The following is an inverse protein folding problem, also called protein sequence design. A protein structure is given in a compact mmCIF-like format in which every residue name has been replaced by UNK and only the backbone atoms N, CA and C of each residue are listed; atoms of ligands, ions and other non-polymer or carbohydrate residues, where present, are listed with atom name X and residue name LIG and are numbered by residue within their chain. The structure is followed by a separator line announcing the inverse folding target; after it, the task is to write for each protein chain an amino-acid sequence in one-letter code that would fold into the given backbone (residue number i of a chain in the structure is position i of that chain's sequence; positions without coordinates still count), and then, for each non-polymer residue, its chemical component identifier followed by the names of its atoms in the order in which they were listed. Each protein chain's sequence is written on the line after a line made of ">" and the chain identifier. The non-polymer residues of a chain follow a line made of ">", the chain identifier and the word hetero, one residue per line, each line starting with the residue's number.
data_IF_191288683258
#
_entry.id   IF_191288683258
#
_cell.length_a   1.000
_cell.length_b   1.000
_cell.length_c   1.000
_cell.angle_alpha   90.00
_cell.angle_beta   90.00
_cell.angle_gamma   90.00
#
_symmetry.space_group_name_H-M   'P 1'
#
loop_
_entity.id
_entity.type
_entity.pdbx_description
1 polymer ?
#
# COMPACT_ATOMS: atom_id res chain seq x y z
N UNK A 1 -24.64 14.73 -1.98
CA UNK A 1 -23.31 14.99 -1.17
C UNK A 1 -24.05 13.47 0.05
N UNK A 2 -25.02 13.38 -0.14
CA UNK A 2 -25.68 12.10 0.67
C UNK A 2 -24.66 10.77 0.72
N UNK A 3 -24.53 10.10 -0.59
CA UNK A 3 -23.59 9.50 -0.84
C UNK A 3 -22.45 9.21 -0.94
N UNK A 4 -22.08 10.61 -0.31
CA UNK A 4 -20.51 10.95 0.55
C UNK A 4 -20.51 10.49 1.51
N UNK A 5 -21.29 11.27 2.29
CA UNK A 5 -21.47 10.77 3.98
C UNK A 5 -21.77 9.23 4.16
N UNK A 6 -22.42 8.45 3.01
CA UNK A 6 -22.87 6.98 3.33
C UNK A 6 -21.35 6.81 3.16
N UNK A 7 -20.85 6.93 2.14
CA UNK A 7 -19.29 5.88 1.94
C UNK A 7 -18.53 6.51 3.21
N UNK A 8 -18.51 7.42 3.52
CA UNK A 8 -17.81 7.90 4.56
C UNK A 8 -18.61 7.51 5.97
N UNK A 9 -19.50 7.13 6.30
CA UNK A 9 -20.10 6.43 7.57
C UNK A 9 -19.77 5.06 7.33
N UNK A 10 -19.78 4.72 6.16
CA UNK A 10 -19.79 3.14 5.58
C UNK A 10 -17.91 2.48 6.31
N UNK A 11 -17.25 3.61 6.10
CA UNK A 11 -15.88 3.57 6.38
C UNK A 11 -15.43 2.98 7.59
N UNK A 12 -15.99 4.06 8.50
CA UNK A 12 -15.74 4.20 9.83
C UNK A 12 -16.35 3.12 10.82
N UNK A 13 -17.99 2.76 10.23
CA UNK A 13 -18.12 1.58 10.64
C UNK A 13 -17.57 0.15 10.39
N UNK A 14 -17.14 0.49 9.04
CA UNK A 14 -16.03 -0.96 8.92
C UNK A 14 -14.92 -1.03 9.69
N UNK A 15 -14.27 0.33 9.97
CA UNK A 15 -13.18 0.39 10.93
C UNK A 15 -13.38 0.24 12.22
N UNK A 16 -14.57 0.38 13.01
CA UNK A 16 -15.14 0.15 13.90
C UNK A 16 -15.71 -1.41 14.66
N UNK A 17 -15.98 -2.24 13.25
CA UNK A 17 -16.63 -3.70 13.16
C UNK A 17 -15.21 -4.45 12.57
N UNK A 18 -14.35 -4.00 12.28
CA UNK A 18 -12.60 -4.64 12.38
C UNK A 18 -11.85 -4.49 13.67
N UNK A 19 -12.31 -3.31 14.89
CA UNK A 19 -11.66 -3.17 16.00
C UNK A 19 -12.39 -3.85 16.86
N UNK A 20 -12.91 -4.21 16.98
CA UNK A 20 -14.15 -5.07 17.66
C UNK A 20 -13.81 -6.76 17.07
N UNK A 21 -13.67 -7.10 16.07
CA UNK A 21 -12.90 -8.17 15.53
C UNK A 21 -11.51 -8.81 16.06
N UNK A 22 -10.62 -7.83 16.24
CA UNK A 22 -9.27 -8.17 15.68
C UNK A 22 -8.54 -9.10 16.02
N UNK A 23 -8.95 -9.89 17.18
CA UNK A 23 -8.60 -11.20 17.60
C UNK A 23 -8.94 -12.14 16.58
N UNK A 24 -9.60 -12.33 16.66
CA UNK A 24 -10.21 -13.81 15.57
C UNK A 24 -10.89 -13.08 14.36
N UNK A 25 -10.73 -11.55 13.44
CA UNK A 25 -11.54 -11.79 12.42
C UNK A 25 -10.57 -10.66 10.89
N UNK A 26 -9.25 -10.53 11.73
CA UNK A 26 -8.48 -10.18 10.40
C UNK A 26 -8.42 -10.97 9.54
N UNK A 27 -8.05 -12.40 9.80
CA UNK A 27 -8.10 -13.07 9.22
C UNK A 27 -8.92 -13.29 7.65
N UNK A 28 -10.24 -13.97 7.92
CA UNK A 28 -11.36 -13.49 7.14
C UNK A 28 -11.57 -11.99 6.49
N UNK A 29 -11.59 -10.88 7.05
CA UNK A 29 -11.64 -9.70 6.19
C UNK A 29 -9.89 -9.65 5.62
N UNK A 30 -9.20 -10.11 5.45
CA UNK A 30 -7.73 -10.33 4.90
C UNK A 30 -8.20 -11.29 3.29
N UNK A 31 -8.32 -12.42 3.70
CA UNK A 31 -9.27 -13.32 2.69
C UNK A 31 -10.37 -12.80 1.70
N UNK A 32 -11.66 -12.48 2.52
CA UNK A 32 -12.09 -11.27 1.67
C UNK A 32 -11.68 -10.18 0.95
N UNK A 33 -11.11 -9.12 0.97
CA UNK A 33 -10.60 -8.61 0.70
C UNK A 33 -9.48 -9.07 -0.67
N UNK A 34 -9.14 -10.36 -0.26
CA UNK A 34 -7.78 -10.77 -1.57
C UNK A 34 -8.88 -11.42 -2.25
N UNK A 35 -9.86 -12.03 -1.91
CA UNK A 35 -11.18 -12.55 -2.56
C UNK A 35 -12.07 -11.49 -4.00
N UNK A 36 -12.09 -10.43 -3.35
CA UNK A 36 -12.75 -9.14 -3.86
C UNK A 36 -11.39 -8.31 -5.19
N UNK A 37 -10.68 -8.43 -4.64
CA UNK A 37 -9.41 -8.56 -6.03
C UNK A 37 -9.33 -9.11 -6.53
N UNK A 38 -9.25 -10.46 -6.18
CA UNK A 38 -9.24 -11.55 -7.47
C UNK A 38 -11.11 -11.34 -8.30
N UNK A 39 -11.88 -11.43 -7.60
CA UNK A 39 -12.95 -10.96 -8.31
C UNK A 39 -12.83 -9.82 -9.44
N UNK A 40 -12.85 -8.64 -8.59
CA UNK A 40 -12.22 -7.73 -9.97
C UNK A 40 -11.43 -7.79 -10.87
N UNK A 41 -10.38 -8.63 -10.80
CA UNK A 41 -9.43 -8.80 -11.89
C UNK A 41 -10.00 -9.42 -12.64
N UNK A 42 -10.89 -10.53 -12.27
CA UNK A 42 -11.78 -11.35 -13.54
C UNK A 42 -12.50 -10.38 -14.51
N UNK A 43 -13.48 -9.74 -13.73
CA UNK A 43 -14.15 -9.28 -14.61
C UNK A 43 -13.70 -8.20 -16.01
N UNK A 44 -12.60 -7.75 -15.46
CA UNK A 44 -11.52 -7.01 -16.62
C UNK A 44 -10.90 -8.06 -17.89
N UNK A 45 -10.55 -8.91 -16.97
CA UNK A 45 -9.85 -10.33 -18.13
C UNK A 45 -10.95 -10.66 -19.06
N UNK A 46 -12.54 -10.81 -18.76
CA UNK A 46 -13.65 -10.70 -19.70
C UNK A 46 -13.69 -10.23 -20.37
N UNK A 47 -13.36 -8.49 -20.60
CA UNK A 47 -13.68 -7.99 -21.61
C UNK A 47 -12.82 -8.20 -22.59
N UNK A 48 -12.86 -9.50 -23.40
CA UNK A 48 -11.82 -9.80 -24.59
C UNK A 48 -12.83 -8.65 -25.60
N UNK A 49 -12.09 -7.82 -26.41
CA UNK A 49 -12.23 -7.03 -27.22
C UNK A 49 -13.10 -7.78 -28.46
N UNK A 50 -14.17 -7.79 -27.47
CA UNK A 50 -14.66 -9.34 -29.01
C UNK A 50 -15.00 -8.26 -30.70
N UNK A 51 -14.41 -8.70 -31.26
CA UNK A 51 -14.35 -8.81 -32.91
C UNK A 51 -15.70 -8.55 -33.31
N UNK A 52 -15.69 -6.88 -33.38
CA UNK A 52 -17.25 -6.21 -34.09
C UNK A 52 -17.42 -7.15 -35.19
N UNK A 53 -18.75 -7.66 -35.13
CA UNK A 53 -18.68 -8.47 -35.71
C UNK A 53 -19.22 -7.25 -37.41
N UNK A 54 -18.86 -7.47 -38.48
CA UNK A 54 -19.10 -6.61 -39.33
C UNK A 54 -19.99 -5.66 -39.71
N UNK A 55 -20.04 -4.22 -39.28
CA UNK A 55 -20.77 -3.43 -39.52
C UNK A 55 -19.87 -2.71 -40.49
N UNK A 56 -20.81 -3.57 -41.83
CA UNK A 56 -20.48 -2.95 -43.01
C UNK A 56 -21.05 -1.06 -43.00
N UNK A 57 -19.35 -0.39 -43.04
CA UNK A 57 -19.66 1.03 -42.91
C UNK A 57 -19.60 1.23 -43.99
N UNK A 58 -20.24 1.31 -44.83
CA UNK A 58 -20.46 2.34 -45.88
C UNK A 58 -19.87 3.76 -45.26
N UNK A 59 -18.55 4.03 -46.46
CA UNK A 59 -18.16 5.14 -46.55
C UNK A 59 -18.94 6.74 -46.77
N UNK A 60 -18.46 7.34 -45.63
CA UNK A 60 -19.26 8.70 -46.28
C UNK A 60 -18.53 9.54 -47.16
N UNK A 61 -19.26 9.93 -48.12
CA UNK A 61 -18.54 10.23 -49.33
C UNK A 61 -18.15 12.04 -49.04
N UNK A 62 -17.38 12.08 -47.99
CA UNK A 62 -16.54 13.39 -48.39
C UNK A 62 -15.41 13.51 -47.25
N UNK A 63 -14.21 13.86 -47.97
CA UNK A 63 -12.93 13.91 -47.72
C UNK A 63 -12.57 15.35 -46.89
N UNK A 64 -12.71 15.26 -45.39
CA UNK A 64 -12.70 15.70 -44.58
C UNK A 64 -11.07 16.45 -44.72
N UNK A 65 -10.60 17.13 -45.37
CA UNK A 65 -9.38 17.83 -45.31
C UNK A 65 -9.29 18.59 -44.62
N UNK A 66 -8.56 18.15 -43.41
CA UNK A 66 -7.95 18.66 -41.83
C UNK A 66 -6.62 19.80 -42.34
N UNK A 67 -7.01 20.60 -42.40
CA UNK A 67 -5.75 21.61 -42.58
C UNK A 67 -5.02 21.57 -41.41
N UNK A 68 -4.20 21.21 -41.27
CA UNK A 68 -2.98 21.28 -40.12
C UNK A 68 -2.12 19.97 -40.01
N UNK A 69 -1.00 19.76 -40.25
CA UNK A 69 0.04 18.55 -39.81
C UNK A 69 -0.29 18.65 -38.23
N UNK A 70 -0.52 18.38 -36.98
CA UNK A 70 -0.95 17.91 -36.22
C UNK A 70 0.50 17.00 -36.11
N UNK A 71 1.77 17.87 -35.57
CA UNK A 71 2.74 17.08 -35.30
C UNK A 71 2.45 15.76 -34.02
N UNK A 72 2.00 15.01 -34.46
CA UNK A 72 1.60 13.88 -33.54
C UNK A 72 2.68 13.91 -32.79
N UNK A 73 2.72 13.90 -30.63
CA UNK A 73 3.67 14.16 -30.34
C UNK A 73 4.17 12.33 -30.51
N UNK A 74 5.48 12.60 -30.39
CA UNK A 74 6.21 11.65 -31.04
C UNK A 74 6.20 10.57 -29.79
N UNK A 75 5.57 10.13 -28.88
CA UNK A 75 5.57 9.27 -28.02
C UNK A 75 6.92 8.54 -28.09
N UNK A 76 7.72 8.00 -28.97
CA UNK A 76 8.73 7.38 -29.01
C UNK A 76 9.33 7.17 -27.97
N UNK A 77 9.33 7.95 -26.91
CA UNK A 77 9.98 7.92 -26.04
C UNK A 77 9.18 6.34 -24.81
N UNK A 78 9.01 5.73 -26.01
CA UNK A 78 9.00 4.31 -25.16
C UNK A 78 10.00 3.85 -24.42
N UNK A 79 9.83 4.64 -23.02
CA UNK A 79 10.98 4.09 -22.15
C UNK A 79 10.73 2.45 -21.64
N UNK A 80 10.76 1.85 -22.47
CA UNK A 80 10.69 0.21 -22.27
C UNK A 80 11.38 0.11 -20.84
N UNK A 81 10.11 0.40 -19.45
CA UNK A 81 10.45 0.14 -18.44
C UNK A 81 10.96 -1.54 -18.47
N UNK A 82 12.16 -2.00 -18.75
CA UNK A 82 13.03 -2.89 -18.26
C UNK A 82 12.80 -3.03 -17.10
N UNK A 83 11.90 -3.28 -16.12
CA UNK A 83 11.97 -3.94 -14.76
C UNK A 83 12.17 -5.56 -15.09
N UNK A 84 13.65 -5.23 -15.52
CA UNK A 84 14.03 -6.34 -15.61
C UNK A 84 13.97 -7.23 -14.57
N UNK A 85 13.91 -8.95 -14.96
CA UNK A 85 13.38 -9.54 -13.91
C UNK A 85 14.25 -9.73 -12.47
N UNK A 86 15.37 -8.83 -12.47
CA UNK A 86 16.59 -8.81 -11.32
C UNK A 86 15.79 -8.06 -10.36
N UNK A 87 14.94 -6.89 -10.73
CA UNK A 87 13.95 -5.90 -10.28
C UNK A 87 13.35 -7.06 -9.40
N UNK A 88 12.42 -7.51 -9.78
CA UNK A 88 11.05 -8.44 -8.64
C UNK A 88 11.77 -9.54 -7.48
N UNK A 89 12.92 -9.68 -8.34
CA UNK A 89 13.60 -10.50 -7.58
C UNK A 89 14.21 -9.89 -6.15
N UNK A 90 15.16 -8.92 -6.44
CA UNK A 90 15.57 -7.63 -4.83
C UNK A 90 14.71 -7.09 -4.03
N UNK A 91 13.30 -7.23 -5.13
CA UNK A 91 11.64 -6.81 -4.15
C UNK A 91 11.63 -7.87 -3.16
N UNK A 92 11.44 -9.41 -3.96
CA UNK A 92 11.14 -10.30 -3.05
C UNK A 92 11.93 -10.85 -1.81
N UNK A 93 13.20 -10.62 -2.27
CA UNK A 93 14.02 -10.69 -1.45
C UNK A 93 14.10 -10.27 0.00
N UNK A 94 13.94 -8.50 -0.60
CA UNK A 94 14.12 -7.27 0.71
C UNK A 94 12.53 -7.50 1.04
N UNK A 95 11.51 -8.01 0.35
CA UNK A 95 9.86 -8.34 1.40
C UNK A 95 10.26 -9.51 2.10
N UNK A 96 10.72 -10.77 1.91
CA UNK A 96 11.14 -11.95 2.53
C UNK A 96 12.05 -11.35 3.93
N UNK A 97 12.86 -10.78 4.05
CA UNK A 97 14.03 -10.34 4.76
C UNK A 97 13.08 -9.35 5.65
N UNK A 98 12.18 -8.48 5.37
CA UNK A 98 11.11 -7.47 6.34
C UNK A 98 10.13 -8.57 6.46
N UNK A 99 9.71 -9.65 6.27
CA UNK A 99 8.50 -10.50 6.99
C UNK A 99 9.88 -11.39 7.79
N UNK A 100 10.77 -12.10 7.59
CA UNK A 100 11.13 -12.68 8.66
C UNK A 100 11.95 -11.91 10.24
N UNK A 101 12.13 -10.54 9.32
CA UNK A 101 12.80 -9.59 10.72
C UNK A 101 10.92 -9.05 11.74
N UNK A 102 10.41 -8.60 10.61
CA UNK A 102 8.86 -8.63 11.43
C UNK A 102 8.30 -9.66 12.16
N UNK A 103 8.57 -11.25 11.94
CA UNK A 103 8.70 -11.88 13.16
C UNK A 103 9.28 -12.41 13.82
N UNK A 104 10.22 -12.36 13.85
CA UNK A 104 11.29 -12.25 14.67
C UNK A 104 10.76 -11.39 15.92
N UNK A 105 10.83 -9.83 15.29
CA UNK A 105 10.61 -9.48 16.17
C UNK A 105 9.13 -9.04 17.17
N UNK A 106 8.23 -9.64 16.07
CA UNK A 106 7.12 -10.00 17.29
C UNK A 106 6.59 -11.63 17.82
N UNK A 107 7.71 -12.11 17.75
CA UNK A 107 8.11 -13.44 18.52
C UNK A 107 8.69 -12.49 20.08
N UNK A 108 10.00 -11.72 19.51
CA UNK A 108 10.09 -11.22 20.62
C UNK A 108 9.30 -10.86 21.00
N UNK A 109 8.47 -9.69 21.27
CA UNK A 109 7.33 -8.65 21.70
C UNK A 109 6.98 -9.33 22.68
N UNK A 110 6.13 -10.65 21.61
CA UNK A 110 5.43 -11.58 22.77
C UNK A 110 5.41 -12.51 23.96
N UNK A 111 7.44 -13.22 23.28
CA UNK A 111 8.35 -13.95 24.44
C UNK A 111 8.59 -12.68 25.44
N UNK A 112 8.98 -11.78 25.11
CA UNK A 112 9.65 -10.74 26.11
C UNK A 112 9.80 -11.28 27.42
N UNK A 113 8.97 -11.78 28.37
CA UNK A 113 8.79 -12.25 29.16
C UNK A 113 8.99 -13.34 29.81
N UNK A 114 9.68 -14.04 28.90
CA UNK A 114 10.16 -15.60 29.66
C UNK A 114 11.85 -15.24 28.84
N UNK A 115 12.44 -14.03 28.75
CA UNK A 115 13.84 -13.62 28.31
C UNK A 115 14.48 -13.20 29.37
N UNK A 116 13.69 -12.88 31.03
CA UNK A 116 13.58 -11.95 31.77
C UNK A 116 15.16 -12.51 32.34
N UNK A 117 16.10 -13.61 32.08
CA UNK A 117 17.26 -13.80 33.05
C UNK A 117 18.42 -12.57 32.29
N UNK A 118 17.90 -12.39 31.34
CA UNK A 118 18.62 -11.42 30.57
C UNK A 118 18.65 -10.14 30.45
N UNK A 119 17.05 -9.21 30.46
CA UNK A 119 16.91 -8.03 30.08
C UNK A 119 16.68 -7.23 31.76
N UNK A 120 15.71 -8.19 32.65
CA UNK A 120 15.85 -7.36 33.92
C UNK A 120 14.49 -6.91 34.19
N UNK A 121 13.61 -6.30 33.01
CA UNK A 121 12.38 -5.68 32.65
C UNK A 121 11.74 -6.25 31.71
N UNK A 122 10.33 -6.84 31.76
CA UNK A 122 9.96 -7.21 31.20
C UNK A 122 9.16 -6.24 29.99
N UNK A 123 8.76 -4.93 30.43
CA UNK A 123 8.32 -3.66 29.70
C UNK A 123 9.22 -3.49 29.01
N UNK A 124 10.63 -3.34 29.39
CA UNK A 124 11.72 -2.80 28.23
C UNK A 124 12.15 -3.68 27.29
N UNK A 125 12.00 -5.40 27.31
CA UNK A 125 12.11 -6.11 26.32
C UNK A 125 11.04 -5.72 25.66
N UNK A 126 9.74 -5.93 25.64
CA UNK A 126 8.57 -5.26 24.98
C UNK A 126 8.73 -4.09 23.98
N UNK A 127 8.85 -3.20 24.44
CA UNK A 127 9.25 -1.74 23.92
C UNK A 127 10.20 -1.84 23.22
N UNK A 128 11.30 -2.41 23.26
CA UNK A 128 12.46 -2.55 22.14
C UNK A 128 12.11 -3.38 21.00
N UNK A 129 11.03 -4.53 21.48
CA UNK A 129 10.68 -5.63 20.25
C UNK A 129 9.67 -4.64 19.06
N UNK A 130 8.99 -3.52 19.94
CA UNK A 130 7.92 -2.70 19.35
C UNK A 130 9.10 -1.88 18.40
N UNK A 131 9.96 -0.69 18.97
CA UNK A 131 10.69 -0.46 18.44
C UNK A 131 11.51 -0.77 17.34
N UNK A 132 12.55 -2.04 17.14
CA UNK A 132 12.94 -2.56 16.26
C UNK A 132 11.84 -3.39 15.25
N UNK A 133 10.56 -3.68 15.77
CA UNK A 133 9.30 -3.72 14.76
C UNK A 133 9.18 -2.60 13.58
N UNK A 134 8.84 -1.02 14.10
CA UNK A 134 8.68 -0.12 13.39
C UNK A 134 9.72 0.15 12.39
N UNK A 135 10.89 -0.26 12.68
CA UNK A 135 12.13 0.29 11.95
C UNK A 135 11.92 -0.36 11.01
N UNK A 136 11.42 -1.81 10.91
CA UNK A 136 11.78 -3.19 10.50
C UNK A 136 10.36 -2.89 9.51
N UNK A 137 9.72 -2.40 9.84
CA UNK A 137 8.40 -1.68 8.94
C UNK A 137 9.13 -0.63 7.73
N UNK A 138 10.02 0.39 7.79
CA UNK A 138 10.40 1.30 7.01
C UNK A 138 10.55 0.93 5.28
N UNK A 139 11.17 -0.67 5.30
CA UNK A 139 11.30 -0.42 3.71
C UNK A 139 9.98 -1.53 3.18
N UNK A 140 9.42 -1.87 3.41
CA UNK A 140 7.43 -2.09 3.64
C UNK A 140 7.05 -1.17 2.84
N UNK A 141 7.26 0.12 3.58
CA UNK A 141 6.79 1.18 3.52
C UNK A 141 6.80 1.80 1.86
N UNK A 142 8.27 1.52 2.24
CA UNK A 142 8.88 2.42 0.84
C UNK A 142 8.82 1.54 -0.50
N UNK A 143 8.94 0.06 0.01
CA UNK A 143 8.16 -0.44 -1.54
C UNK A 143 6.81 -0.34 -1.55
N UNK A 144 5.85 -0.49 -0.89
CA UNK A 144 4.51 -0.03 -1.47
C UNK A 144 4.41 1.18 -1.63
N UNK A 145 4.92 2.32 -1.49
CA UNK A 145 5.19 3.80 -2.69
C UNK A 145 5.81 3.59 -3.52
N UNK A 146 6.83 2.89 -4.04
CA UNK A 146 7.35 2.70 -5.17
C UNK A 146 6.27 1.46 -6.26
N UNK A 147 5.76 1.10 -5.55
CA UNK A 147 4.36 0.21 -6.44
C UNK A 147 3.51 0.59 -6.65
N UNK A 148 3.02 1.44 -5.94
CA UNK A 148 2.26 2.65 -6.23
C UNK A 148 2.19 3.64 -6.87
N UNK A 149 3.78 3.76 -7.07
CA UNK A 149 3.52 5.59 -7.42
C UNK A 149 3.76 5.28 -9.09
N UNK A 150 3.49 4.43 -9.90
CA UNK A 150 2.70 4.27 -11.52
C UNK A 150 1.48 4.95 -11.54
N UNK A 151 0.57 4.73 -10.20
CA UNK A 151 -0.79 5.21 -10.23
C UNK A 151 -1.02 6.26 -9.40
N UNK A 152 -0.33 6.48 -8.85
CA UNK A 152 -0.83 8.20 -8.09
C UNK A 152 0.22 8.86 -8.06
N UNK A 153 1.20 8.72 -8.55
CA UNK A 153 2.61 10.04 -9.09
C UNK A 153 3.41 10.70 -7.47
N UNK A 154 3.84 11.70 -7.57
CA UNK A 154 4.91 12.13 -6.60
C UNK A 154 4.31 12.50 -5.35
N UNK A 155 2.49 12.64 -5.32
CA UNK A 155 1.94 12.31 -3.95
C UNK A 155 2.25 11.27 -2.89
N UNK A 156 2.64 9.94 -3.80
CA UNK A 156 3.55 8.83 -2.83
C UNK A 156 4.11 8.77 -2.07
N UNK A 157 5.22 9.78 -2.60
CA UNK A 157 6.86 9.85 -2.08
C UNK A 157 6.14 10.78 -0.41
N UNK A 158 5.61 11.36 -0.73
CA UNK A 158 5.04 12.33 0.52
C UNK A 158 4.14 11.55 1.65
N UNK A 159 3.23 10.84 0.81
CA UNK A 159 2.66 9.57 1.71
C UNK A 159 3.47 9.17 2.52
N UNK A 160 4.19 8.21 2.20
CA UNK A 160 5.52 7.64 1.85
C UNK A 160 6.38 8.11 3.33
N UNK A 161 7.08 8.98 2.75
CA UNK A 161 7.91 9.96 3.60
C UNK A 161 7.24 10.24 4.92
N UNK A 162 5.83 11.19 5.00
CA UNK A 162 5.23 11.19 5.73
C UNK A 162 5.12 9.83 7.34
N UNK A 163 4.71 8.53 6.56
CA UNK A 163 4.63 7.57 7.23
C UNK A 163 5.83 6.91 8.06
N UNK A 164 6.90 7.15 7.15
CA UNK A 164 8.32 6.52 7.45
C UNK A 164 8.87 7.83 8.55
N UNK A 165 8.65 8.93 8.82
CA UNK A 165 8.74 10.16 9.85
C UNK A 165 8.17 9.35 11.36
N UNK A 166 6.95 8.91 10.83
CA UNK A 166 5.62 8.99 12.17
C UNK A 166 6.16 7.42 12.78
N UNK A 167 7.03 6.10 11.54
CA UNK A 167 7.29 4.90 12.55
C UNK A 167 8.73 5.09 12.86
N UNK A 168 9.67 6.53 12.62
CA UNK A 168 10.91 6.75 13.53
C UNK A 168 10.32 7.34 14.79
N UNK A 169 8.95 8.03 14.88
CA UNK A 169 8.74 8.85 16.42
C UNK A 169 8.50 7.90 16.99
N UNK A 170 7.59 6.71 16.79
CA UNK A 170 7.04 5.60 17.16
C UNK A 170 8.46 5.15 17.95
N UNK A 171 9.23 4.50 16.96
CA UNK A 171 10.81 3.65 17.60
C UNK A 171 11.34 4.23 18.95
N UNK A 172 11.06 6.21 18.73
CA UNK A 172 11.82 6.59 18.93
C UNK A 172 10.69 6.84 20.91
N UNK A 173 9.47 6.91 20.59
CA UNK A 173 8.74 6.41 21.91
C UNK A 173 8.97 5.13 22.40
N UNK A 174 9.16 4.28 21.75
CA UNK A 174 9.02 3.34 22.46
C UNK A 174 10.74 3.01 23.34
N UNK A 175 11.78 3.50 22.42
CA UNK A 175 13.29 3.49 22.97
C UNK A 175 12.96 4.27 24.25
N UNK A 176 12.23 5.58 24.44
CA UNK A 176 12.20 6.33 26.06
C UNK A 176 11.30 5.38 26.91
N UNK A 177 10.68 4.61 26.56
CA UNK A 177 10.27 3.62 27.61
C UNK A 177 8.70 4.00 28.45
N UNK A 178 7.87 3.06 28.81
CA UNK A 178 6.73 3.30 28.77
C UNK A 178 6.28 4.51 30.41
N UNK A 179 7.35 4.79 30.76
CA UNK A 179 6.90 6.02 31.80
C UNK A 179 7.53 6.75 31.63
N UNK A 180 7.99 7.21 30.47
CA UNK A 180 8.80 8.84 29.75
C UNK A 180 7.42 9.54 29.74
N UNK A 181 7.21 11.35 30.24
CA UNK A 181 6.48 11.76 30.12
C UNK A 181 6.14 12.10 28.50
N UNK A 182 7.01 12.08 27.40
CA UNK A 182 6.98 12.07 26.32
C UNK A 182 6.55 11.08 25.33
N UNK A 183 6.45 10.06 25.86
CA UNK A 183 5.87 8.86 24.94
C UNK A 183 4.82 8.83 24.21
N UNK A 184 3.35 9.19 25.04
CA UNK A 184 1.88 9.59 24.62
C UNK A 184 1.82 10.66 23.90
N UNK A 185 2.93 12.03 23.86
CA UNK A 185 2.68 12.55 23.00
C UNK A 185 3.46 12.40 21.62
N UNK A 186 4.39 11.85 21.76
CA UNK A 186 5.04 11.49 20.11
C UNK A 186 4.26 10.23 19.87
N UNK A 187 3.31 9.12 20.16
CA UNK A 187 3.06 8.18 19.52
C UNK A 187 1.23 9.11 18.71
N UNK A 188 0.94 10.34 19.79
CA UNK A 188 -0.02 10.52 19.24
C UNK A 188 0.02 11.76 17.70
N UNK A 189 1.37 11.93 17.77
CA UNK A 189 1.97 12.92 16.73
C UNK A 189 2.23 12.22 15.57
N UNK A 190 2.53 10.71 16.25
CA UNK A 190 3.19 9.68 14.92
C UNK A 190 1.61 9.11 14.47
N UNK A 191 0.77 8.96 15.05
CA UNK A 191 -0.69 8.76 14.83
C UNK A 191 -1.20 9.79 13.54
N UNK A 192 -1.13 10.98 14.71
CA UNK A 192 -1.93 12.19 13.37
C UNK A 192 -0.81 11.90 11.88
N UNK A 193 0.72 11.74 11.94
CA UNK A 193 1.42 11.60 11.05
C UNK A 193 0.82 10.29 9.87
N UNK A 194 0.78 9.48 10.33
CA UNK A 194 -0.31 8.01 9.78
C UNK A 194 -1.04 8.59 9.39
N UNK A 195 -2.34 8.99 9.77
CA UNK A 195 -4.02 9.59 9.48
C UNK A 195 -3.08 10.36 8.04
N UNK A 196 -2.18 11.29 7.98
CA UNK A 196 -2.38 12.21 7.02
C UNK A 196 -1.64 11.75 5.87
N UNK A 197 -0.89 10.69 5.75
CA UNK A 197 0.08 9.82 5.10
C UNK A 197 -1.20 8.58 4.13
N UNK A 198 -2.26 8.57 5.22
CA UNK A 198 -3.17 7.75 4.08
C UNK A 198 -4.59 9.08 4.12
N UNK A 199 -4.25 9.67 4.30
CA UNK A 199 -5.94 10.80 3.86
C UNK A 199 -5.42 11.56 2.30
N UNK A 200 -4.04 12.25 2.59
CA UNK A 200 -2.92 12.66 1.14
C UNK A 200 -2.94 12.22 -0.36
N UNK A 201 -3.27 10.84 -0.61
CA UNK A 201 -3.32 9.92 -1.84
C UNK A 201 -5.11 9.93 -1.86
N UNK A 202 -6.00 10.45 -0.76
CA UNK A 202 -7.37 10.12 -1.15
C UNK A 202 -7.83 11.47 -1.85
N UNK A 203 -6.90 12.75 -2.14
CA UNK A 203 -6.69 13.98 -1.85
C UNK A 203 -7.34 14.07 -3.39
N UNK A 204 -6.70 12.95 -4.14
CA UNK A 204 -6.72 13.30 -6.09
C UNK A 204 -8.73 13.16 -6.24
N UNK A 205 -9.31 12.26 -5.35
CA UNK A 205 -10.71 12.07 -5.35
C UNK A 205 -11.14 13.12 -5.01
N UNK A 206 -11.21 13.95 -4.45
CA UNK A 206 -12.09 15.58 -4.09
C UNK A 206 -12.09 16.17 -5.32
N UNK A 207 -12.97 16.17 -5.94
CA UNK A 207 -13.36 17.80 -6.82
C UNK A 207 -13.50 19.17 -6.30
N UNK A 208 -12.79 20.34 -6.25
CA UNK A 208 -13.36 21.31 -5.69
C UNK A 208 -12.44 22.27 -5.55
N UNK A 209 -12.82 23.72 -5.06
CA UNK A 209 -11.43 24.65 -5.03
C UNK A 209 -10.21 24.16 -4.05
N UNK A 210 -9.21 24.96 -3.62
CA UNK A 210 -7.81 24.30 -3.44
C UNK A 210 -7.95 24.37 -1.72
N UNK A 211 -8.65 25.28 -1.36
CA UNK A 211 -9.64 25.50 0.06
C UNK A 211 -9.98 23.82 0.57
N UNK A 212 -11.39 23.77 -0.26
CA UNK A 212 -12.14 22.74 0.10
C UNK A 212 -11.36 21.32 0.29
N UNK A 213 -10.59 21.32 -0.75
CA UNK A 213 -9.46 20.45 -0.79
C UNK A 213 -8.72 20.48 0.52
N UNK A 214 -7.69 21.12 1.02
CA UNK A 214 -7.42 21.24 1.93
C UNK A 214 -8.21 21.27 3.19
N UNK A 215 -9.41 21.45 3.14
CA UNK A 215 -10.10 22.05 4.51
C UNK A 215 -10.41 20.24 4.72
N UNK A 216 -10.89 19.42 3.50
CA UNK A 216 -11.32 18.53 3.27
C UNK A 216 -10.14 16.95 3.56
N UNK A 217 -8.97 17.19 3.08
CA UNK A 217 -7.57 16.67 3.39
C UNK A 217 -7.19 16.84 5.05
N UNK A 218 -7.72 17.89 5.68
CA UNK A 218 -6.89 17.95 7.23
C UNK A 218 -8.05 17.62 7.85
N UNK A 219 -9.54 17.76 7.85
CA UNK A 219 -10.87 16.76 8.10
C UNK A 219 -10.42 15.45 8.38
N UNK A 220 -10.06 14.56 7.28
CA UNK A 220 -9.70 13.48 6.88
C UNK A 220 -8.75 12.89 7.52
N UNK A 221 -7.71 13.82 7.50
CA UNK A 221 -6.14 13.43 8.03
C UNK A 221 -6.10 13.03 9.68
N UNK A 222 -7.21 14.44 10.18
CA UNK A 222 -7.31 14.18 11.65
C UNK A 222 -8.05 12.82 11.60
N UNK A 223 -9.09 12.27 10.94
CA UNK A 223 -10.41 11.69 11.03
C UNK A 223 -9.20 9.77 11.12
N UNK A 224 -8.86 9.95 9.90
CA UNK A 224 -7.86 9.36 10.07
C UNK A 224 -6.73 9.06 10.91
N UNK A 225 -6.55 9.67 11.96
CA UNK A 225 -5.53 9.79 13.21
C UNK A 225 -6.00 8.64 14.42
N UNK A 226 -7.34 8.83 14.34
CA UNK A 226 -7.73 7.20 15.20
C UNK A 226 -7.05 6.09 14.75
N UNK A 227 -7.40 5.87 13.39
CA UNK A 227 -7.10 4.62 12.85
C UNK A 227 -5.47 4.41 12.97
N UNK A 228 -4.43 5.78 12.55
CA UNK A 228 -3.27 6.21 13.14
C UNK A 228 -3.17 5.47 14.01
N UNK A 229 -3.86 5.83 15.51
CA UNK A 229 -3.37 5.57 17.17
C UNK A 229 -3.30 3.60 16.72
N UNK A 230 -4.42 2.63 16.13
CA UNK A 230 -4.49 1.58 16.12
C UNK A 230 -3.04 1.25 15.22
N UNK A 231 -2.44 1.69 14.21
CA UNK A 231 -1.65 0.98 13.38
C UNK A 231 -0.45 1.22 13.55
N UNK A 232 -0.12 2.60 14.51
CA UNK A 232 0.94 2.43 15.32
C UNK A 232 1.23 1.43 16.62
N UNK A 233 0.38 1.51 17.53
CA UNK A 233 0.62 0.48 18.05
C UNK A 233 0.49 -1.15 17.80
N UNK A 234 -0.29 -1.20 16.76
CA UNK A 234 0.19 -2.57 15.80
C UNK A 234 1.13 -2.59 14.89
N UNK A 235 2.17 -1.43 14.94
CA UNK A 235 2.84 -1.54 14.00
C UNK A 235 4.10 -2.71 13.63
N UNK A 236 4.56 -3.38 14.93
CA UNK A 236 5.81 -4.43 14.87
C UNK A 236 4.63 -5.11 14.63
N UNK A 237 3.68 -5.63 14.01
CA UNK A 237 2.39 -6.92 13.53
C UNK A 237 2.40 -6.49 12.79
N UNK A 238 2.28 -5.22 12.21
CA UNK A 238 1.69 -5.18 10.67
C UNK A 238 2.42 -5.68 9.60
N UNK A 239 3.62 -5.17 10.03
CA UNK A 239 5.13 -5.27 9.26
C UNK A 239 5.16 -6.75 8.34
N UNK A 240 4.83 -7.75 9.20
CA UNK A 240 4.72 -9.14 8.32
C UNK A 240 3.98 -9.25 7.28
N UNK A 241 2.41 -8.45 7.67
CA UNK A 241 1.39 -8.55 6.93
C UNK A 241 1.41 -7.85 5.62
N UNK A 242 1.91 -6.57 5.63
CA UNK A 242 2.24 -6.33 4.57
C UNK A 242 3.98 -6.36 3.33
N UNK A 243 4.54 -7.13 4.33
CA UNK A 243 5.27 -7.99 3.76
C UNK A 243 4.88 -9.18 3.22
N UNK A 244 4.54 -10.61 3.76
CA UNK A 244 3.44 -11.43 3.05
C UNK A 244 2.46 -10.73 1.57
N UNK A 245 1.58 -9.61 2.09
CA UNK A 245 0.70 -9.13 0.76
C UNK A 245 2.04 -8.67 -0.32
N UNK A 246 3.57 -8.01 -0.24
CA UNK A 246 3.76 -7.64 -1.17
C UNK A 246 4.67 -9.16 -1.94
N UNK A 247 5.40 -9.94 -1.17
CA UNK A 247 5.53 -11.25 -1.79
C UNK A 247 4.99 -11.63 -2.30
N UNK A 248 3.66 -12.04 -2.03
CA UNK A 248 2.25 -12.63 -2.67
C UNK A 248 2.07 -12.12 -4.12
N UNK A 249 1.98 -10.25 -4.12
CA UNK A 249 1.92 -9.65 -5.26
C UNK A 249 3.04 -10.25 -6.14
N UNK A 250 4.26 -10.35 -5.48
CA UNK A 250 5.40 -10.24 -6.77
C UNK A 250 5.19 -11.56 -7.27
N UNK A 251 5.21 -12.91 -6.39
CA UNK A 251 5.22 -14.05 -7.18
C UNK A 251 4.22 -14.39 -8.01
N UNK A 252 2.63 -13.72 -7.73
CA UNK A 252 1.28 -13.53 -8.50
C UNK A 252 2.47 -13.41 -10.32
N UNK A 253 2.72 -11.79 -9.89
CA UNK A 253 3.11 -11.01 -11.25
C UNK A 253 4.13 -11.89 -11.89
N UNK A 254 5.10 -12.79 -11.16
CA UNK A 254 5.97 -13.74 -11.62
C UNK A 254 5.48 -14.79 -12.52
N UNK A 255 4.51 -15.70 -11.95
CA UNK A 255 3.55 -16.14 -12.89
C UNK A 255 3.29 -15.93 -14.02
N UNK A 256 2.07 -15.09 -13.72
CA UNK A 256 1.61 -14.76 -15.19
C UNK A 256 2.63 -14.00 -16.04
N UNK A 257 3.76 -14.09 -16.16
CA UNK A 257 5.05 -13.94 -17.13
C UNK A 257 5.06 -15.79 -17.79
N UNK A 258 4.10 -15.74 -18.42
CA UNK A 258 4.30 -16.88 -19.23
C UNK A 258 5.25 -16.45 -20.23
N UNK A 259 6.25 -17.62 -20.23
CA UNK A 259 7.53 -17.08 -21.15
C UNK A 259 6.87 -17.44 -22.55
N UNK A 260 6.81 -16.15 -23.21
CA UNK A 260 6.53 -16.21 -24.68
C UNK A 260 7.84 -17.42 -25.50
N UNK A 261 7.69 -18.44 -25.31
CA UNK A 261 7.91 -19.42 -25.90
C UNK A 261 7.83 -19.03 -27.27
N UNK A 262 8.65 -18.00 -28.11
CA UNK A 262 7.46 -17.94 -29.58
C UNK A 262 7.90 -19.01 -30.43
N UNK A 263 7.29 -19.50 -31.20
CA UNK A 263 7.18 -20.72 -31.76
C UNK A 263 8.66 -20.27 -32.76
N UNK A 264 10.14 -20.57 -32.29
CA UNK A 264 11.00 -20.81 -32.87
C UNK A 264 10.53 -21.19 -34.20
N UNK A 265 10.87 -20.77 -35.36
CA UNK A 265 10.04 -21.16 -36.45
C UNK A 265 11.30 -22.44 -36.90
N UNK A 266 10.22 -23.54 -36.83
CA UNK A 266 10.70 -24.71 -36.71
C UNK A 266 10.68 -24.81 -38.73
N UNK A 267 11.30 -23.97 -39.41
CA UNK A 267 11.54 -24.08 -40.86
C UNK A 267 13.16 -23.36 -41.10
N UNK A 268 13.95 -24.00 -41.67
CA UNK A 268 14.04 -24.52 -43.12
C UNK A 268 14.67 -25.70 -43.22
N UNK A 269 14.58 -26.91 -43.73
CA UNK A 269 14.85 -27.52 -45.01
C UNK A 269 14.41 -27.95 -45.39
#
# INVERSE_FOLDING_TARGET
>A
MASLMAAFLSLILAGLVMTSGQIFGSLPAAALLLLAIIKAQRSQQGVQPGKLPGAGLSQPPYPVKVPYPVKAPSHSGGTKSGFNNTGFIKISAVALFSLVLGMTCAAFALTGSNWGAGVGDANRAMNLGLAAGALATLPVVVLSAVMLLPRFGAVMWFSAGLACVALLVVAVAQLLGAEHSLQWPLILAAAVMVGFALAVPLGRWISGSLTLRVAALGGLGLACSLLGIYLVTAAAFVAPWGAAVLLFYSLRRLAHRKPRVGPHLVSQH
#
